data_IF_070722912404
#
_entry.id   IF_070722912404
#
_cell.length_a   1.000
_cell.length_b   1.000
_cell.length_c   1.000
_cell.angle_alpha   90.00
_cell.angle_beta   90.00
_cell.angle_gamma   90.00
#
_symmetry.space_group_name_H-M   'P 1'
#
loop_
_entity.id
_entity.type
_entity.pdbx_description
1 polymer ?
#
# COMPACT_ATOMS: atom_id res chain seq x y z
N UNK A 1 -35.55 33.72 1.94
CA UNK A 1 -34.68 33.87 1.03
C UNK A 1 -34.68 32.58 -0.46
N UNK A 2 -33.94 33.06 -1.71
CA UNK A 2 -34.07 31.88 -2.51
C UNK A 2 -32.64 30.75 -2.24
N UNK A 3 -33.33 29.76 -2.35
CA UNK A 3 -32.54 28.27 -1.59
C UNK A 3 -32.53 27.80 -3.24
N UNK A 4 -30.88 27.43 -3.61
CA UNK A 4 -30.55 27.18 -4.97
C UNK A 4 -30.17 25.38 -5.10
N UNK A 5 -30.75 24.12 -5.26
CA UNK A 5 -30.20 22.87 -5.09
C UNK A 5 -29.49 22.45 -5.82
N UNK A 6 -28.25 22.28 -4.89
CA UNK A 6 -27.08 21.86 -6.04
C UNK A 6 -27.14 20.52 -6.46
N UNK A 7 -27.49 19.27 -5.15
CA UNK A 7 -27.45 17.99 -5.56
C UNK A 7 -27.58 17.10 -4.02
N UNK A 8 -28.55 16.33 -4.61
CA UNK A 8 -28.80 15.37 -3.49
C UNK A 8 -28.27 13.87 -3.57
N UNK A 9 -28.44 13.51 -2.49
CA UNK A 9 -28.42 11.77 -2.09
C UNK A 9 -28.99 11.30 -0.83
N UNK A 10 -29.34 10.13 -0.58
CA UNK A 10 -29.57 9.23 0.37
C UNK A 10 -28.30 8.14 0.68
N UNK A 11 -28.21 7.98 2.09
CA UNK A 11 -27.78 7.32 2.70
C UNK A 11 -28.75 6.13 3.89
N UNK A 12 -28.92 4.65 3.54
CA UNK A 12 -29.73 4.39 4.63
C UNK A 12 -31.15 5.02 4.41
N UNK A 13 -31.18 5.49 5.38
CA UNK A 13 -32.75 6.25 5.60
C UNK A 13 -32.70 7.54 5.99
N UNK A 14 -31.47 8.52 5.58
CA UNK A 14 -30.96 9.30 5.63
C UNK A 14 -31.38 10.32 3.94
N UNK A 15 -31.57 11.08 3.82
CA UNK A 15 -31.77 12.05 2.85
C UNK A 15 -30.94 13.68 2.75
N UNK A 16 -30.55 13.55 1.80
CA UNK A 16 -28.77 14.56 1.90
C UNK A 16 -29.68 15.67 0.79
N UNK A 17 -29.08 16.91 1.03
CA UNK A 17 -29.23 17.91 0.14
C UNK A 17 -27.95 19.29 0.54
N UNK A 18 -27.14 18.75 -0.98
CA UNK A 18 -26.39 20.28 -0.71
C UNK A 18 -27.18 21.36 -1.87
N UNK A 19 -27.50 22.60 -1.26
CA UNK A 19 -27.64 23.84 -1.46
C UNK A 19 -27.24 24.71 -1.28
N UNK A 20 -27.03 26.09 -2.16
CA UNK A 20 -26.70 27.40 -2.08
C UNK A 20 -27.82 28.20 -1.39
N UNK A 21 -27.97 29.13 -0.11
CA UNK A 21 -29.01 29.61 0.36
C UNK A 21 -28.27 31.17 0.40
N UNK A 22 -29.42 32.48 -0.28
CA UNK A 22 -29.40 33.63 -0.25
C UNK A 22 -29.47 34.78 1.28
N UNK A 23 -29.38 33.67 2.08
CA UNK A 23 -29.82 34.09 3.39
C UNK A 23 -28.99 33.76 4.67
N UNK A 24 -29.50 34.16 5.65
CA UNK A 24 -28.04 33.97 7.10
C UNK A 24 -27.72 32.25 7.50
N UNK A 25 -26.46 32.42 7.67
CA UNK A 25 -26.22 30.54 7.84
C UNK A 25 -25.36 30.42 6.54
N UNK A 26 -25.68 30.77 5.28
CA UNK A 26 -24.63 30.23 4.03
C UNK A 26 -24.84 30.83 2.83
N UNK A 27 -24.79 32.09 2.90
CA UNK A 27 -24.82 33.25 1.97
C UNK A 27 -23.91 33.11 0.79
N UNK A 28 -24.76 32.72 -0.34
CA UNK A 28 -24.42 32.44 -1.36
C UNK A 28 -22.90 31.43 -1.12
N UNK A 29 -23.34 30.32 -0.32
CA UNK A 29 -22.14 29.13 -0.10
C UNK A 29 -22.74 28.11 0.16
N UNK A 30 -21.74 27.11 0.13
CA UNK A 30 -22.07 25.55 0.27
C UNK A 30 -22.79 25.18 1.17
N UNK A 31 -24.09 24.88 1.74
CA UNK A 31 -24.44 24.33 2.99
C UNK A 31 -25.26 22.91 2.76
N UNK A 32 -25.65 21.73 3.67
CA UNK A 32 -25.60 20.84 3.56
C UNK A 32 -27.03 20.66 4.54
N UNK A 33 -28.24 20.58 3.91
CA UNK A 33 -29.31 19.88 5.02
C UNK A 33 -29.67 18.37 4.40
N UNK A 34 -30.10 18.00 6.21
CA UNK A 34 -30.32 16.22 6.03
C UNK A 34 -31.47 15.77 6.69
N UNK A 35 -32.60 14.75 6.41
CA UNK A 35 -33.49 14.34 7.51
C UNK A 35 -33.67 13.22 7.02
N UNK A 36 -34.41 12.61 7.96
CA UNK A 36 -35.23 11.19 7.33
C UNK A 36 -35.94 10.96 6.37
N UNK A 37 -36.45 11.70 6.30
CA UNK A 37 -37.61 12.13 4.80
C UNK A 37 -37.32 13.02 3.72
N UNK A 38 -37.76 12.81 2.54
CA UNK A 38 -37.61 14.10 1.92
C UNK A 38 -38.17 15.29 1.68
N UNK A 39 -39.51 15.60 2.16
CA UNK A 39 -40.35 16.60 3.07
C UNK A 39 -40.18 17.13 4.02
N UNK A 40 -39.20 16.74 4.87
CA UNK A 40 -38.73 16.89 6.24
C UNK A 40 -37.03 16.68 6.35
N UNK A 41 -36.35 17.95 5.62
CA UNK A 41 -34.88 18.24 5.34
C UNK A 41 -34.45 19.07 6.48
N UNK A 42 -35.42 19.77 7.02
CA UNK A 42 -34.92 20.94 7.54
C UNK A 42 -34.21 21.09 8.74
N UNK A 43 -34.91 19.48 9.36
CA UNK A 43 -34.49 19.87 10.83
C UNK A 43 -33.00 19.75 11.54
N UNK A 44 -31.78 19.64 10.33
CA UNK A 44 -30.67 19.85 10.73
C UNK A 44 -29.85 20.60 8.85
N UNK A 45 -28.82 21.55 9.42
CA UNK A 45 -28.47 22.50 8.22
C UNK A 45 -27.23 22.89 8.74
N UNK A 46 -26.29 22.55 7.87
CA UNK A 46 -24.68 22.79 8.39
C UNK A 46 -23.86 23.76 7.11
N UNK A 47 -23.21 24.49 6.98
CA UNK A 47 -22.77 25.36 5.96
C UNK A 47 -21.58 24.36 6.06
N UNK A 48 -20.87 23.94 4.70
CA UNK A 48 -19.82 22.96 4.66
C UNK A 48 -18.51 23.27 3.92
N UNK A 49 -18.96 24.83 3.52
CA UNK A 49 -17.35 25.38 3.06
C UNK A 49 -17.16 26.75 4.02
N UNK A 50 -15.75 26.71 3.95
CA UNK A 50 -15.49 27.61 5.33
C UNK A 50 -16.23 29.35 4.33
N UNK A 51 -16.75 29.98 5.82
CA UNK A 51 -16.64 31.55 5.47
C UNK A 51 -15.99 32.48 4.69
N UNK A 52 -15.89 32.79 3.46
CA UNK A 52 -15.63 33.56 2.47
C UNK A 52 -14.65 32.75 1.38
N UNK A 53 -14.94 31.38 1.22
CA UNK A 53 -15.17 30.78 -0.20
C UNK A 53 -15.74 31.36 -0.79
N UNK A 54 -15.28 31.09 -2.24
CA UNK A 54 -15.45 31.84 -3.14
C UNK A 54 -16.73 31.39 -3.66
N UNK A 55 -17.75 32.25 -3.58
CA UNK A 55 -19.23 31.99 -4.12
C UNK A 55 -19.63 30.97 -4.68
N UNK A 56 -20.44 30.41 -4.16
CA UNK A 56 -21.14 28.98 -4.92
C UNK A 56 -21.94 28.98 -5.73
N UNK A 57 -22.21 29.13 -6.93
CA UNK A 57 -23.13 29.14 -8.37
C UNK A 57 -23.76 28.00 -8.19
N UNK A 58 -23.12 27.27 -8.19
CA UNK A 58 -23.92 25.79 -8.59
C UNK A 58 -23.25 24.50 -8.21
N UNK A 59 -22.95 23.53 -8.98
CA UNK A 59 -23.11 22.27 -8.89
C UNK A 59 -23.51 20.77 -9.38
N UNK A 60 -23.44 19.77 -8.99
CA UNK A 60 -24.31 18.30 -9.46
C UNK A 60 -24.50 17.98 -8.12
N UNK A 61 -25.12 16.83 -8.98
CA UNK A 61 -25.72 15.49 -7.67
C UNK A 61 -24.43 14.81 -6.86
N UNK A 62 -23.89 14.61 -5.61
CA UNK A 62 -22.79 14.37 -5.48
C UNK A 62 -23.03 12.58 -6.18
N UNK A 63 -21.34 12.43 -6.92
CA UNK A 63 -21.14 10.91 -7.34
C UNK A 63 -20.17 9.82 -6.16
N UNK A 64 -21.07 8.60 -5.90
CA UNK A 64 -20.58 7.49 -4.77
C UNK A 64 -19.30 7.02 -5.66
N UNK A 65 -18.49 7.42 -4.80
CA UNK A 65 -16.56 6.98 -5.58
C UNK A 65 -16.03 5.20 -4.86
N UNK A 66 -16.59 5.05 -3.62
CA UNK A 66 -16.29 4.33 -3.11
C UNK A 66 -17.48 4.02 -2.07
N UNK A 67 -17.63 2.62 -1.33
CA UNK A 67 -18.19 2.19 -0.38
C UNK A 67 -18.53 3.65 1.11
N UNK A 68 -17.62 4.08 1.15
CA UNK A 68 -17.51 4.96 2.08
C UNK A 68 -17.20 6.60 1.77
N UNK A 69 -17.31 6.91 0.89
CA UNK A 69 -16.35 8.00 -0.15
C UNK A 69 -17.63 8.91 -1.21
N UNK A 70 -18.14 9.61 -1.17
CA UNK A 70 -18.94 10.86 -1.91
C UNK A 70 -17.87 11.89 -2.62
N UNK A 71 -18.12 12.17 -4.36
CA UNK A 71 -17.22 13.10 -4.53
C UNK A 71 -18.31 14.08 -5.04
N UNK A 72 -18.10 15.93 -4.88
CA UNK A 72 -19.31 16.68 -5.37
C UNK A 72 -17.89 17.96 -6.11
N UNK A 73 -18.92 18.25 -7.17
CA UNK A 73 -18.42 18.56 -8.38
C UNK A 73 -19.18 20.35 -8.09
N UNK A 74 -18.73 20.83 -7.97
CA UNK A 74 -18.97 22.56 -7.06
C UNK A 74 -18.39 23.66 -7.57
N UNK A 75 -19.56 24.99 -8.46
CA UNK A 75 -18.85 25.10 -9.46
C UNK A 75 -18.71 26.81 -8.70
N UNK A 76 -17.49 27.13 -8.45
CA UNK A 76 -17.33 28.54 -7.54
C UNK A 76 -17.41 30.21 -9.21
N UNK A 77 -17.74 30.51 -8.26
CA UNK A 77 -17.75 32.29 -9.11
C UNK A 77 -16.51 32.60 -9.89
N UNK A 78 -15.24 32.54 -9.14
CA UNK A 78 -14.12 33.28 -10.22
C UNK A 78 -13.11 32.23 -9.55
N UNK A 79 -13.28 31.08 -9.26
CA UNK A 79 -12.05 29.72 -8.58
C UNK A 79 -12.32 28.53 -9.73
N UNK A 80 -13.04 28.43 -10.45
CA UNK A 80 -13.07 27.20 -11.80
C UNK A 80 -14.45 26.08 -11.15
N UNK A 81 -14.39 25.00 -11.11
CA UNK A 81 -15.09 24.28 -11.13
C UNK A 81 -14.27 23.44 -10.42
N UNK A 82 -14.66 23.27 -9.13
CA UNK A 82 -13.63 22.42 -7.99
C UNK A 82 -14.58 20.85 -7.51
N UNK A 83 -13.45 19.85 -7.53
CA UNK A 83 -14.00 18.63 -6.82
C UNK A 83 -13.32 18.57 -5.80
N UNK A 84 -13.97 17.86 -4.73
CA UNK A 84 -13.99 17.53 -3.53
C UNK A 84 -14.44 16.45 -3.28
N UNK A 85 -13.97 16.08 -2.24
CA UNK A 85 -14.42 14.37 -1.72
C UNK A 85 -14.98 14.81 -0.52
N UNK A 86 -16.17 13.74 0.03
CA UNK A 86 -16.75 13.40 1.61
C UNK A 86 -17.06 12.34 2.11
N UNK A 87 -17.04 12.08 3.47
CA UNK A 87 -17.15 10.53 3.71
C UNK A 87 -18.86 10.35 3.79
N UNK A 88 -19.13 9.33 3.27
CA UNK A 88 -20.58 9.21 3.29
C UNK A 88 -21.61 9.11 4.85
N UNK A 89 -20.43 9.35 6.03
CA UNK A 89 -20.89 9.13 7.08
C UNK A 89 -21.03 10.47 7.34
N UNK A 90 -19.76 11.08 7.35
CA UNK A 90 -19.89 12.50 7.30
C UNK A 90 -19.51 13.91 6.18
N UNK A 91 -20.98 13.63 5.57
CA UNK A 91 -20.99 14.54 4.37
C UNK A 91 -21.23 15.66 4.17
N UNK A 92 -20.88 16.59 5.45
CA UNK A 92 -21.00 17.29 6.26
C UNK A 92 -19.11 18.25 5.94
N UNK A 93 -18.43 17.45 5.94
CA UNK A 93 -16.61 17.27 6.08
C UNK A 93 -16.02 17.81 4.95
N UNK A 94 -16.41 18.37 3.96
CA UNK A 94 -15.53 18.56 2.42
C UNK A 94 -13.86 18.47 2.84
N UNK A 95 -13.35 17.73 1.73
CA UNK A 95 -12.19 17.97 1.63
C UNK A 95 -11.25 19.12 0.95
N UNK A 96 -10.02 18.99 1.73
CA UNK A 96 -9.06 20.32 0.34
C UNK A 96 -10.02 20.00 -1.16
N UNK A 97 -9.47 21.21 -1.79
CA UNK A 97 -9.66 20.64 -3.79
C UNK A 97 -8.88 19.16 -3.51
N UNK A 98 -9.65 18.61 -3.95
CA UNK A 98 -8.65 17.43 -4.96
C UNK A 98 -8.23 17.53 -6.41
N UNK A 99 -8.91 18.58 -7.22
CA UNK A 99 -8.69 18.98 -8.67
C UNK A 99 -9.94 20.14 -9.05
N UNK A 100 -9.13 21.58 -9.60
CA UNK A 100 -9.67 22.40 -10.17
C UNK A 100 -9.90 22.28 -11.90
N UNK A 101 -11.10 22.43 -12.49
CA UNK A 101 -11.20 22.45 -13.66
C UNK A 101 -11.44 23.83 -14.35
N UNK A 102 -10.86 24.51 -15.62
CA UNK A 102 -11.39 25.83 -15.83
C UNK A 102 -13.15 26.09 -15.80
N UNK A 103 -13.59 26.97 -15.31
CA UNK A 103 -14.84 27.74 -15.18
C UNK A 103 -15.72 27.15 -16.92
N UNK A 104 -16.39 25.91 -16.64
CA UNK A 104 -16.75 25.14 -18.17
C UNK A 104 -18.04 25.92 -18.58
N UNK A 105 -18.53 26.34 -19.69
CA UNK A 105 -19.67 26.42 -20.08
C UNK A 105 -20.98 25.28 -20.01
N UNK A 106 -20.66 23.89 -19.82
CA UNK A 106 -21.52 22.99 -20.04
C UNK A 106 -21.36 22.15 -17.92
N UNK A 107 -22.39 21.35 -17.98
CA UNK A 107 -22.16 20.34 -17.08
C UNK A 107 -21.11 19.70 -16.70
N UNK A 108 -20.28 19.54 -15.13
CA UNK A 108 -19.20 19.03 -14.87
C UNK A 108 -19.07 17.56 -15.13
N UNK A 109 -20.37 16.56 -15.10
CA UNK A 109 -20.73 15.39 -14.82
C UNK A 109 -19.50 14.28 -16.40
N UNK A 110 -19.81 15.17 -17.31
CA UNK A 110 -19.38 14.67 -18.28
C UNK A 110 -17.73 14.05 -18.48
N UNK A 111 -17.30 14.75 -17.56
CA UNK A 111 -15.45 14.46 -17.88
C UNK A 111 -14.97 12.88 -16.97
N UNK A 112 -15.62 12.12 -15.95
CA UNK A 112 -15.31 10.80 -15.33
C UNK A 112 -15.27 9.85 -16.17
N UNK A 113 -14.91 9.86 -17.82
CA UNK A 113 -15.51 8.73 -18.72
C UNK A 113 -13.51 8.50 -18.49
N UNK A 114 -12.92 8.52 -18.06
CA UNK A 114 -11.72 7.48 -17.76
C UNK A 114 -12.49 6.20 -17.43
N UNK A 115 -12.29 4.91 -17.73
CA UNK A 115 -12.72 3.64 -17.06
C UNK A 115 -11.73 3.54 -15.91
N UNK A 116 -12.49 3.83 -14.55
CA UNK A 116 -11.73 3.47 -13.72
C UNK A 116 -12.57 2.05 -13.82
N UNK A 117 -10.92 1.57 -14.65
CA UNK A 117 -10.50 -0.14 -14.71
C UNK A 117 -11.18 -0.87 -13.25
N UNK A 118 -11.84 -1.49 -12.75
CA UNK A 118 -12.16 -2.12 -11.56
C UNK A 118 -10.99 -2.60 -10.88
N UNK A 119 -10.49 -2.33 -9.96
CA UNK A 119 -9.06 -2.99 -9.27
C UNK A 119 -9.01 -4.37 -9.64
N UNK A 120 -7.84 -4.44 -10.41
CA UNK A 120 -7.52 -5.66 -10.79
C UNK A 120 -7.47 -6.57 -10.05
N UNK A 121 -8.42 -7.35 -9.65
CA UNK A 121 -8.16 -8.34 -8.73
C UNK A 121 -6.95 -9.11 -8.38
N UNK A 122 -6.40 -9.32 -7.07
CA UNK A 122 -4.78 -9.79 -6.71
C UNK A 122 -4.90 -11.07 -7.49
N UNK A 123 -3.51 -11.54 -8.14
CA UNK A 123 -3.19 -12.54 -9.07
C UNK A 123 -3.38 -13.96 -8.23
N UNK A 124 -3.82 -14.67 -8.74
CA UNK A 124 -4.23 -15.84 -7.56
C UNK A 124 -2.69 -16.47 -7.31
N UNK A 125 -2.67 -17.10 -6.28
CA UNK A 125 -1.54 -17.38 -5.88
C UNK A 125 -1.20 -18.84 -6.41
N UNK A 126 -2.48 -19.61 -6.75
CA UNK A 126 -2.26 -20.75 -7.73
C UNK A 126 -3.38 -20.54 -8.97
N UNK A 127 -3.26 -20.86 -10.46
CA UNK A 127 -4.39 -21.39 -10.93
C UNK A 127 -4.54 -22.04 -12.32
N UNK A 128 -5.37 -23.06 -12.10
CA UNK A 128 -5.72 -23.90 -13.39
C UNK A 128 -5.86 -23.25 -14.54
N UNK A 129 -5.15 -23.62 -15.75
CA UNK A 129 -5.47 -22.96 -17.07
C UNK A 129 -6.33 -23.81 -17.67
N UNK A 130 -6.60 -25.50 -17.26
CA UNK A 130 -7.18 -26.80 -17.66
C UNK A 130 -6.68 -26.81 -19.13
N UNK A 131 -5.93 -26.19 -20.07
CA UNK A 131 -4.93 -26.34 -21.40
C UNK A 131 -5.72 -25.00 -22.28
N UNK A 132 -6.33 -24.23 -21.20
CA UNK A 132 -6.06 -23.08 -21.92
C UNK A 132 -5.12 -22.11 -22.16
N UNK A 133 -4.78 -21.48 -23.43
CA UNK A 133 -3.48 -20.52 -23.68
C UNK A 133 -4.07 -19.35 -22.55
N UNK A 134 -2.76 -19.02 -22.04
CA UNK A 134 -2.76 -17.82 -21.44
C UNK A 134 -1.10 -16.37 -21.53
N UNK A 135 -2.12 -15.70 -22.82
CA UNK A 135 -1.46 -15.02 -23.45
C UNK A 135 -0.84 -13.52 -22.50
N UNK A 136 0.04 -13.26 -22.33
CA UNK A 136 -0.06 -11.68 -22.01
C UNK A 136 0.00 -10.94 -22.93
N UNK A 137 -0.33 -9.75 -23.45
CA UNK A 137 -1.10 -8.88 -24.58
C UNK A 137 -0.80 -7.42 -23.50
N UNK A 138 -0.50 -7.41 -22.62
CA UNK A 138 -0.37 -5.76 -22.06
C UNK A 138 0.28 -5.63 -20.88
N UNK A 139 0.95 -4.54 -20.35
CA UNK A 139 2.07 -4.71 -19.35
C UNK A 139 1.27 -4.61 -18.19
N UNK A 140 1.67 -5.45 -17.46
CA UNK A 140 0.69 -6.04 -16.55
C UNK A 140 1.73 -6.93 -15.50
N UNK A 141 1.04 -6.82 -13.98
CA UNK A 141 1.28 -7.44 -12.98
C UNK A 141 1.14 -9.26 -13.03
N UNK A 142 1.94 -10.12 -12.74
CA UNK A 142 1.72 -11.38 -12.51
C UNK A 142 2.41 -12.17 -11.68
N UNK A 143 2.03 -13.06 -10.38
CA UNK A 143 2.41 -13.68 -9.63
C UNK A 143 1.65 -15.37 -9.46
N UNK A 144 2.35 -16.34 -8.57
CA UNK A 144 2.22 -17.34 -8.03
C UNK A 144 2.51 -18.34 -8.78
N UNK A 145 1.84 -20.00 -9.12
CA UNK A 145 1.69 -20.93 -9.95
C UNK A 145 0.99 -20.84 -10.72
N UNK A 146 0.53 -20.93 -12.05
CA UNK A 146 -0.11 -21.28 -12.88
C UNK A 146 0.52 -22.81 -13.42
N UNK A 147 -0.79 -23.67 -13.32
CA UNK A 147 -0.62 -24.66 -14.12
C UNK A 147 -1.39 -25.07 -15.27
N UNK A 148 -0.99 -26.56 -15.84
CA UNK A 148 -1.57 -26.75 -16.81
C UNK A 148 -1.94 -25.49 -18.04
N UNK A 149 -1.01 -24.84 -18.26
CA UNK A 149 -0.73 -23.47 -19.70
C UNK A 149 -1.11 -24.51 -21.00
N UNK A 150 -1.87 -24.60 -21.62
CA UNK A 150 -1.56 -25.12 -23.25
C UNK A 150 -0.56 -24.09 -23.72
N UNK A 151 -0.28 -23.08 -24.47
CA UNK A 151 0.57 -21.77 -24.69
C UNK A 151 0.69 -20.63 -23.62
N UNK A 152 2.02 -20.78 -22.95
CA UNK A 152 2.37 -19.42 -22.28
C UNK A 152 3.14 -18.28 -23.25
N UNK A 153 2.32 -16.91 -23.47
CA UNK A 153 2.54 -16.31 -24.52
C UNK A 153 3.20 -14.45 -23.59
N UNK A 154 4.38 -14.42 -23.92
CA UNK A 154 4.35 -12.48 -23.63
C UNK A 154 4.64 -12.02 -24.42
N UNK A 155 4.01 -11.13 -25.40
CA UNK A 155 3.84 -10.96 -26.52
C UNK A 155 4.73 -9.66 -26.63
N UNK A 156 5.55 -9.64 -27.91
CA UNK A 156 6.86 -8.63 -28.44
C UNK A 156 6.04 -7.46 -28.03
N UNK A 157 7.04 -6.52 -27.08
CA UNK A 157 7.31 -4.97 -26.42
C UNK A 157 6.02 -5.07 -25.40
N UNK A 158 5.65 -6.69 -24.69
CA UNK A 158 5.00 -6.29 -23.68
C UNK A 158 5.84 -6.69 -22.19
N UNK A 159 5.88 -5.78 -20.85
CA UNK A 159 6.16 -6.06 -20.11
C UNK A 159 5.62 -6.80 -19.04
N UNK A 160 5.77 -7.87 -18.54
CA UNK A 160 5.12 -8.75 -17.42
C UNK A 160 6.01 -8.30 -15.87
N UNK A 161 5.37 -7.92 -15.01
CA UNK A 161 6.34 -8.02 -14.02
C UNK A 161 5.73 -8.73 -13.01
N UNK A 162 6.77 -9.26 -11.88
CA UNK A 162 6.46 -10.16 -11.36
C UNK A 162 6.11 -9.59 -9.93
N UNK A 163 5.02 -9.58 -9.32
CA UNK A 163 4.50 -8.93 -7.61
C UNK A 163 5.23 -9.37 -6.79
N UNK A 164 6.45 -8.64 -5.88
CA UNK A 164 6.60 -8.51 -4.82
C UNK A 164 6.15 -9.48 -4.07
N UNK A 165 7.02 -10.35 -3.26
CA UNK A 165 6.66 -10.83 -1.61
C UNK A 165 5.82 -9.82 -0.90
N UNK A 166 4.59 -9.51 -0.34
CA UNK A 166 4.54 -9.08 0.25
C UNK A 166 4.47 -9.38 1.95
N UNK A 167 4.98 -10.44 2.30
CA UNK A 167 5.40 -10.77 3.86
C UNK A 167 3.89 -12.05 4.07
N UNK A 168 3.17 -12.69 3.00
CA UNK A 168 2.04 -13.26 2.98
C UNK A 168 2.27 -14.39 2.06
N UNK A 169 1.94 -13.53 0.70
CA UNK A 169 2.03 -13.93 -0.60
C UNK A 169 2.93 -13.35 -2.08
N UNK A 170 2.99 -14.02 -2.98
CA UNK A 170 3.64 -13.62 -3.89
C UNK A 170 5.76 -13.94 -4.20
N UNK A 171 5.81 -13.19 -4.84
CA UNK A 171 7.46 -13.16 -4.95
C UNK A 171 8.28 -14.46 -5.45
N UNK A 172 7.12 -15.15 -6.27
CA UNK A 172 7.39 -15.98 -7.06
C UNK A 172 6.26 -16.23 -8.37
N UNK A 173 7.00 -16.38 -9.49
CA UNK A 173 6.45 -16.99 -10.80
C UNK A 173 6.63 -18.06 -11.55
N UNK A 174 5.38 -19.54 -11.12
CA UNK A 174 5.87 -20.54 -11.60
C UNK A 174 5.10 -20.97 -12.61
N UNK A 175 5.30 -20.98 -14.16
CA UNK A 175 4.08 -21.97 -14.95
C UNK A 175 4.54 -23.00 -15.56
N UNK A 176 3.63 -23.96 -15.62
CA UNK A 176 3.24 -25.07 -16.50
C UNK A 176 3.13 -24.87 -17.46
N UNK A 177 3.53 -25.12 -18.54
CA UNK A 177 3.03 -24.87 -19.72
C UNK A 177 3.12 -26.44 -20.96
N UNK A 178 2.27 -26.26 -21.81
CA UNK A 178 2.54 -27.56 -22.71
C UNK A 178 3.57 -26.72 -23.95
N UNK A 179 3.28 -25.18 -24.33
CA UNK A 179 4.30 -24.58 -25.11
C UNK A 179 4.60 -23.16 -24.21
N UNK A 180 6.32 -22.45 -24.54
CA UNK A 180 6.38 -21.52 -23.81
C UNK A 180 6.82 -20.36 -25.40
N UNK A 181 6.10 -19.27 -25.62
CA UNK A 181 6.51 -18.19 -26.40
C UNK A 181 6.79 -16.79 -25.74
N UNK A 182 8.08 -16.37 -26.15
CA UNK A 182 8.49 -15.49 -24.66
C UNK A 182 8.97 -14.33 -25.98
N UNK A 183 8.17 -13.79 -26.46
CA UNK A 183 8.27 -12.54 -27.17
C UNK A 183 8.59 -11.19 -26.66
N UNK A 184 7.88 -11.30 -25.55
CA UNK A 184 8.09 -10.02 -24.70
C UNK A 184 9.17 -9.88 -23.33
N UNK A 185 8.99 -9.36 -22.66
CA UNK A 185 9.89 -9.24 -21.10
C UNK A 185 8.88 -9.27 -20.09
N UNK A 186 9.73 -10.61 -19.12
CA UNK A 186 9.33 -10.38 -17.42
C UNK A 186 10.04 -10.18 -16.54
N UNK A 187 9.96 -9.38 -15.68
CA UNK A 187 10.87 -8.45 -14.68
C UNK A 187 10.77 -9.32 -13.17
N UNK A 188 11.50 -9.82 -12.61
CA UNK A 188 11.31 -10.39 -11.28
C UNK A 188 12.60 -10.40 -10.22
N UNK A 189 13.65 -9.16 -10.65
CA UNK A 189 14.64 -8.72 -9.75
C UNK A 189 14.31 -8.17 -8.78
N UNK A 190 14.08 -8.36 -7.53
CA UNK A 190 14.08 -8.20 -6.20
C UNK A 190 12.48 -8.22 -5.43
N UNK A 191 12.19 -9.10 -6.75
CA UNK A 191 10.31 -9.36 -6.51
C UNK A 191 10.02 -10.63 -5.48
N UNK A 192 11.41 -11.45 -5.05
CA UNK A 192 11.35 -12.79 -4.46
C UNK A 192 11.15 -12.43 -2.65
N UNK A 193 11.28 -13.86 -2.02
CA UNK A 193 11.52 -13.95 -1.01
C UNK A 193 12.47 -12.91 -0.20
N UNK A 194 12.59 -12.15 0.53
CA UNK A 194 13.74 -10.84 1.11
C UNK A 194 14.59 -11.74 2.25
N UNK A 195 15.88 -11.73 2.19
CA UNK A 195 16.77 -12.42 3.24
C UNK A 195 16.38 -12.11 4.86
N UNK A 196 16.62 -13.62 5.48
CA UNK A 196 16.48 -13.44 6.68
C UNK A 196 17.71 -12.43 7.58
N UNK A 197 17.56 -12.16 8.88
CA UNK A 197 17.71 -11.41 9.48
C UNK A 197 19.31 -11.89 9.86
N UNK A 198 20.31 -11.45 10.09
CA UNK A 198 21.44 -11.88 11.08
C UNK A 198 21.36 -12.68 12.26
N UNK A 199 21.99 -13.67 12.44
CA UNK A 199 22.53 -14.10 14.07
C UNK A 199 22.86 -13.03 14.99
N UNK A 200 22.13 -13.42 16.00
CA UNK A 200 23.08 -12.62 17.51
C UNK A 200 24.47 -13.25 17.61
N UNK A 201 25.33 -12.59 17.74
CA UNK A 201 26.95 -12.97 18.20
C UNK A 201 26.81 -13.43 19.71
N UNK A 202 27.55 -14.20 19.82
CA UNK A 202 27.62 -14.80 21.24
C UNK A 202 28.73 -14.30 22.63
N UNK A 203 28.68 -14.09 23.47
CA UNK A 203 29.25 -13.27 24.80
C UNK A 203 30.61 -14.18 25.04
N UNK A 204 31.30 -12.91 25.32
CA UNK A 204 32.94 -13.03 25.16
C UNK A 204 33.40 -13.94 26.75
N UNK A 205 34.20 -14.90 26.53
CA UNK A 205 34.89 -15.53 27.62
C UNK A 205 36.14 -15.19 28.81
N UNK A 206 35.96 -15.47 29.72
CA UNK A 206 37.29 -15.36 30.58
C UNK A 206 38.25 -16.80 30.94
N UNK A 207 39.44 -16.18 30.61
CA UNK A 207 40.28 -17.25 31.27
C UNK A 207 40.82 -16.23 32.48
N UNK A 208 40.27 -17.18 33.73
CA UNK A 208 40.88 -17.11 35.17
C UNK A 208 42.49 -17.92 35.21
N UNK A 209 43.24 -18.08 34.37
CA UNK A 209 44.23 -19.03 34.81
C UNK A 209 45.16 -17.86 35.58
N UNK A 210 45.89 -18.07 36.64
CA UNK A 210 46.61 -17.35 37.81
C UNK A 210 48.04 -17.00 36.71
N UNK A 211 48.48 -15.88 36.22
CA UNK A 211 49.25 -15.12 35.50
C UNK A 211 49.61 -14.70 34.59
N UNK A 212 48.67 -14.82 33.39
CA UNK A 212 47.90 -14.12 32.49
C UNK A 212 47.35 -13.03 32.67
N UNK A 213 47.57 -11.97 31.86
CA UNK A 213 47.05 -10.59 31.82
C UNK A 213 45.85 -10.74 30.99
N UNK A 214 44.88 -10.41 31.97
CA UNK A 214 43.71 -10.02 31.27
C UNK A 214 43.48 -9.31 29.88
N UNK A 215 43.00 -10.22 29.20
CA UNK A 215 42.91 -10.02 27.26
C UNK A 215 41.52 -10.68 27.39
N UNK A 216 40.44 -9.81 27.18
CA UNK A 216 39.11 -10.03 26.98
C UNK A 216 39.13 -10.67 25.53
N UNK A 217 38.88 -12.06 25.17
CA UNK A 217 38.45 -12.72 24.18
C UNK A 217 36.79 -12.33 23.39
N UNK A 218 36.53 -11.73 22.10
CA UNK A 218 35.49 -11.75 21.55
C UNK A 218 34.51 -12.66 21.65
N UNK A 219 33.32 -12.79 21.55
CA UNK A 219 32.28 -13.96 21.42
C UNK A 219 32.33 -14.27 19.53
N UNK A 220 31.73 -15.40 19.78
CA UNK A 220 31.32 -15.70 18.17
C UNK A 220 30.68 -14.65 17.21
N UNK A 221 31.08 -14.28 16.34
CA UNK A 221 30.15 -13.57 15.32
C UNK A 221 28.70 -14.89 14.77
N UNK A 222 27.43 -13.75 14.81
CA UNK A 222 26.34 -14.37 14.50
C UNK A 222 25.99 -14.94 13.20
N UNK A 223 25.48 -15.89 13.18
CA UNK A 223 25.30 -16.49 11.29
C UNK A 223 24.79 -15.89 10.28
N UNK A 224 24.84 -15.54 8.97
CA UNK A 224 24.30 -14.50 8.56
C UNK A 224 22.89 -15.65 8.17
N UNK A 225 21.71 -14.85 8.12
CA UNK A 225 20.56 -15.32 7.67
C UNK A 225 20.77 -15.47 6.19
N UNK A 226 19.50 -16.10 5.89
CA UNK A 226 19.64 -16.96 4.30
C UNK A 226 18.27 -16.40 3.73
N UNK A 227 18.47 -15.89 2.26
CA UNK A 227 17.68 -15.95 1.24
C UNK A 227 16.27 -17.21 1.07
N UNK A 228 15.22 -17.10 0.72
CA UNK A 228 14.08 -18.29 0.56
C UNK A 228 13.89 -19.24 0.88
N UNK A 229 13.40 -18.17 2.34
CA UNK A 229 12.97 -19.17 3.37
C UNK A 229 13.40 -20.44 4.25
N UNK A 230 15.02 -20.22 4.10
CA UNK A 230 15.79 -21.51 4.33
C UNK A 230 16.46 -20.49 6.13
N UNK A 231 16.74 -21.91 6.61
CA UNK A 231 16.89 -21.25 7.72
C UNK A 231 18.58 -20.53 7.98
N UNK A 232 18.87 -19.52 8.60
CA UNK A 232 20.26 -19.13 8.31
C UNK A 232 21.29 -20.09 9.18
N UNK A 233 22.72 -19.76 8.59
CA UNK A 233 23.46 -20.59 9.34
C UNK A 233 24.08 -20.54 10.65
N UNK A 234 24.62 -21.18 11.24
CA UNK A 234 24.85 -21.13 12.99
C UNK A 234 25.95 -20.27 12.72
N UNK A 235 26.31 -19.30 14.06
CA UNK A 235 27.22 -18.38 14.05
C UNK A 235 28.76 -19.34 14.36
N UNK A 236 29.72 -18.31 14.94
CA UNK A 236 30.95 -18.54 14.78
C UNK A 236 31.00 -19.32 16.32
N UNK A 237 31.87 -20.58 16.44
CA UNK A 237 32.21 -20.83 17.63
C UNK A 237 32.77 -19.36 18.26
N UNK A 238 32.91 -19.55 20.21
CA UNK A 238 33.59 -18.28 20.92
C UNK A 238 34.87 -19.41 21.27
N UNK A 239 35.93 -18.39 21.17
CA UNK A 239 37.33 -18.48 21.83
C UNK A 239 36.81 -19.07 23.23
N UNK A 240 37.40 -19.89 23.56
CA UNK A 240 37.92 -20.86 25.49
C UNK A 240 37.19 -20.19 26.12
N UNK A 241 35.89 -20.85 26.86
CA UNK A 241 35.16 -20.60 27.25
C UNK A 241 33.79 -19.36 26.59
N UNK A 242 34.33 -18.48 25.78
CA UNK A 242 33.42 -17.84 25.65
C UNK A 242 31.86 -18.53 24.71
N UNK A 243 30.76 -17.79 25.01
CA UNK A 243 29.59 -18.39 24.06
C UNK A 243 29.95 -18.38 22.20
N UNK A 244 29.22 -19.19 21.73
CA UNK A 244 29.27 -18.88 19.96
C UNK A 244 27.91 -18.20 19.66
N UNK A 245 28.32 -17.95 18.47
CA UNK A 245 26.84 -16.87 18.00
C UNK A 245 25.79 -17.62 17.91
N UNK A 246 24.84 -17.08 17.85
CA UNK A 246 23.05 -17.57 17.59
C UNK A 246 23.06 -17.52 16.01
N UNK A 247 21.94 -18.86 15.81
CA UNK A 247 22.00 -18.84 14.13
C UNK A 247 21.31 -17.32 13.44
N UNK A 248 21.76 -17.40 12.22
CA UNK A 248 20.72 -15.77 11.35
C UNK A 248 19.28 -16.49 11.30
N UNK A 249 18.57 -15.73 11.02
CA UNK A 249 16.72 -16.05 10.85
C UNK A 249 16.30 -16.39 9.78
N UNK A 250 15.66 -17.05 9.40
CA UNK A 250 14.97 -17.68 8.38
C UNK A 250 14.96 -16.39 7.04
N UNK A 251 14.75 -16.47 6.18
CA UNK A 251 14.21 -15.65 4.72
C UNK A 251 13.07 -15.77 5.02
N UNK A 252 12.49 -14.57 4.39
CA UNK A 252 11.10 -14.53 4.08
C UNK A 252 10.04 -13.24 4.76
N UNK A 253 11.21 -12.51 4.66
CA UNK A 253 10.58 -10.79 5.20
C UNK A 253 10.41 -10.09 4.11
N UNK A 254 9.83 -8.42 3.97
CA UNK A 254 9.80 -7.68 2.72
C UNK A 254 11.61 -7.16 3.26
N UNK A 255 12.20 -7.59 4.17
CA UNK A 255 13.40 -6.79 4.40
C UNK A 255 14.38 -7.56 5.08
N UNK A 256 15.43 -7.72 4.49
CA UNK A 256 16.88 -8.11 5.58
C UNK A 256 16.44 -8.08 6.80
N UNK A 257 15.99 -8.82 7.77
CA UNK A 257 15.78 -8.73 9.50
C UNK A 257 17.43 -8.19 9.80
N UNK A 258 17.54 -7.36 10.77
CA UNK A 258 18.57 -6.59 11.73
C UNK A 258 19.63 -7.96 11.79
N UNK A 259 20.66 -7.54 11.75
CA UNK A 259 21.90 -8.74 12.10
C UNK A 259 21.79 -8.42 13.76
N UNK A 260 23.08 -9.06 14.36
CA UNK A 260 22.39 -9.62 15.59
C UNK A 260 24.21 -9.41 16.27
N UNK A 261 23.68 -9.57 17.71
CA UNK A 261 24.91 -8.67 18.60
C UNK A 261 26.38 -9.09 18.02
N UNK A 262 27.16 -8.36 17.92
CA UNK A 262 29.09 -8.20 18.15
C UNK A 262 29.03 -8.71 19.56
N UNK A 263 29.95 -10.10 19.43
CA UNK A 263 30.52 -10.20 21.05
C UNK A 263 31.37 -9.34 21.88
N UNK A 264 30.49 -9.02 22.49
CA UNK A 264 31.34 -8.12 23.67
C UNK A 264 32.28 -8.49 24.17
N UNK A 265 33.05 -7.74 24.58
CA UNK A 265 34.03 -8.33 25.79
C UNK A 265 33.86 -8.33 27.47
N UNK A 266 33.90 -8.94 28.14
CA UNK A 266 34.40 -9.88 29.25
C UNK A 266 33.00 -8.84 30.25
N UNK A 267 32.45 -9.82 31.19
CA UNK A 267 31.43 -9.64 32.51
C UNK A 267 29.74 -8.86 32.11
N UNK A 268 29.93 -8.19 30.96
CA UNK A 268 29.07 -7.47 30.44
C UNK A 268 28.14 -8.28 29.28
N UNK A 269 27.13 -8.36 29.39
CA UNK A 269 25.91 -8.81 28.06
C UNK A 269 26.64 -8.43 26.76
N UNK A 270 26.54 -9.42 26.18
CA UNK A 270 27.28 -9.16 24.65
C UNK A 270 26.31 -7.63 24.51
N UNK A 271 27.19 -6.78 23.63
CA UNK A 271 26.56 -5.39 23.58
C UNK A 271 25.43 -5.71 22.20
N UNK A 272 24.56 -4.92 22.75
CA UNK A 272 23.68 -5.10 21.33
C UNK A 272 24.21 -4.76 19.67
N UNK A 273 23.66 -6.19 18.72
CA UNK A 273 24.37 -6.22 17.55
C UNK A 273 24.48 -4.61 16.68
N UNK A 274 25.31 -4.98 15.78
CA UNK A 274 25.61 -4.05 14.69
C UNK A 274 24.44 -4.04 14.13
N UNK A 275 23.13 -3.33 13.60
CA UNK A 275 22.30 -3.96 12.55
C UNK A 275 23.35 -4.82 11.28
N UNK A 276 22.59 -5.89 10.77
CA UNK A 276 23.05 -6.85 9.79
C UNK A 276 23.14 -5.89 8.72
N UNK A 277 23.88 -6.48 7.55
CA UNK A 277 23.73 -6.00 6.48
C UNK A 277 22.61 -6.58 5.94
N UNK A 278 22.00 -5.72 5.04
CA UNK A 278 20.78 -6.19 3.93
C UNK A 278 21.20 -7.11 3.08
N UNK A 279 20.35 -7.90 3.25
CA UNK A 279 20.71 -9.05 2.15
C UNK A 279 20.76 -8.47 1.00
N UNK A 280 22.39 -8.24 -0.09
CA UNK A 280 22.08 -7.69 -0.99
C UNK A 280 21.13 -8.08 -1.78
N UNK A 281 20.39 -7.66 -2.39
CA UNK A 281 19.99 -8.33 -3.40
C UNK A 281 20.59 -9.02 -4.35
N UNK A 282 20.20 -10.25 -4.58
CA UNK A 282 20.70 -10.99 -5.40
C UNK A 282 19.81 -10.84 -6.78
N UNK A 283 21.14 -10.34 -7.88
CA UNK A 283 20.13 -9.81 -9.32
C UNK A 283 19.75 -10.46 -9.98
#
# INVERSE_FOLDING_TARGET
DELFPVGAFREGNTHYVYYIAKGHGAYWDLALAWGPARNNIAGNTKQVLEPGSDQVKGGCDPMRISTDKIALFIRMKNAGDQVRTASVDRPDVLSSVVKTYPAMKECLAVYLDTPITPPVPPPPLEEDHRGADWIISTNTKIAGKHTNVGLFKVNPGVTAIVEAYNGAIYGTLEVHATDINMGGTIIASGKGYGGGGGGGGGAGGYRNWEGWRTRSRNGGSGGPGTAGGKTGNSGAKGYYHGGGGGSGGKGGGLYGGPGGAGGGPSDKPGGIGGKGGYATSQG
#
